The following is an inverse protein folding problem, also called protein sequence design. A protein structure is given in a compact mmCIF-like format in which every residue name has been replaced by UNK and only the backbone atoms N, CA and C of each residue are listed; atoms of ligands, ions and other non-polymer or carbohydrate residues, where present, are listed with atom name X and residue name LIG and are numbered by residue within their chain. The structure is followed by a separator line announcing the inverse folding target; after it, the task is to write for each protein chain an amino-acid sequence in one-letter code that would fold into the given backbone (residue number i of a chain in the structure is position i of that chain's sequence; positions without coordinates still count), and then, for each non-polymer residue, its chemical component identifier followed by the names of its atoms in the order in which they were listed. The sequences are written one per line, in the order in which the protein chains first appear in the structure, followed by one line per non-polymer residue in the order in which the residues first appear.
data_IF_874487796944
#
_entry.id   IF_874487796944
#
_cell.length_a   1.000
_cell.length_b   1.000
_cell.length_c   1.000
_cell.angle_alpha   90.00
_cell.angle_beta   90.00
_cell.angle_gamma   90.00
#
_symmetry.space_group_name_H-M   'P 1'
#
loop_
_entity.id
_entity.type
_entity.pdbx_description
1 polymer ?
#
# COMPACT_ATOMS: atom_id res chain seq x y z
N UNK A 1 3.35 11.51 23.34
CA UNK A 1 4.31 10.77 22.69
C UNK A 1 4.92 9.96 23.24
N UNK A 2 5.45 9.50 24.34
CA UNK A 2 5.99 8.87 25.09
C UNK A 2 5.11 7.82 26.03
N UNK A 3 4.21 7.80 26.23
CA UNK A 3 3.20 7.31 27.05
C UNK A 3 2.64 5.97 25.53
N UNK A 4 2.06 6.30 24.75
CA UNK A 4 1.66 5.45 23.77
C UNK A 4 2.31 4.89 23.26
N UNK A 5 3.34 5.46 23.01
CA UNK A 5 4.86 4.84 21.60
C UNK A 5 5.27 4.15 22.97
N UNK A 6 5.42 3.84 24.26
CA UNK A 6 6.13 3.00 25.07
C UNK A 6 4.72 1.39 25.71
N UNK A 7 3.58 2.46 25.17
CA UNK A 7 2.69 1.03 25.61
C UNK A 7 2.80 -0.36 24.35
N UNK A 8 2.92 0.87 23.19
CA UNK A 8 2.86 -0.34 21.65
C UNK A 8 4.35 -1.11 21.61
N UNK A 9 5.28 -0.29 22.37
CA UNK A 9 6.70 -0.45 22.66
C UNK A 9 7.02 -1.84 23.06
N UNK A 10 5.84 -1.56 24.44
CA UNK A 10 5.81 -2.82 25.23
C UNK A 10 5.26 -3.86 25.07
N UNK A 11 4.40 -3.76 24.11
CA UNK A 11 3.56 -4.93 24.01
C UNK A 11 4.17 -5.49 22.37
N UNK A 12 4.87 -5.02 21.91
CA UNK A 12 5.66 -5.42 20.99
C UNK A 12 7.24 -6.32 21.25
N UNK A 13 7.07 -6.03 22.50
CA UNK A 13 8.84 -6.53 23.03
C UNK A 13 8.12 -8.06 23.28
N UNK A 14 6.93 -8.94 23.53
CA UNK A 14 6.61 -9.96 24.12
C UNK A 14 6.42 -11.36 22.77
N UNK A 15 6.00 -10.28 21.52
CA UNK A 15 5.72 -11.17 20.43
C UNK A 15 6.90 -11.00 19.12
N UNK A 16 8.10 -10.58 19.10
CA UNK A 16 8.64 -10.60 17.85
C UNK A 16 9.92 -11.15 17.72
N UNK A 17 10.05 -12.10 16.43
CA UNK A 17 11.39 -12.82 16.48
C UNK A 17 12.19 -11.60 16.32
N UNK A 18 13.57 -12.15 17.18
CA UNK A 18 15.30 -11.03 17.05
C UNK A 18 15.33 -11.15 15.55
N UNK A 19 16.23 -10.64 15.18
CA UNK A 19 16.82 -10.29 13.85
C UNK A 19 17.61 -11.75 13.50
N UNK A 20 18.54 -12.22 14.59
CA UNK A 20 19.01 -13.41 14.68
C UNK A 20 18.15 -15.03 14.30
N UNK A 21 16.88 -14.91 14.16
CA UNK A 21 16.52 -15.81 13.93
C UNK A 21 15.57 -16.22 12.16
N UNK A 22 16.52 -15.11 12.03
CA UNK A 22 15.94 -14.82 9.97
C UNK A 22 16.54 -16.18 9.39
N UNK A 23 17.61 -16.95 9.52
CA UNK A 23 17.78 -17.43 8.64
C UNK A 23 16.99 -18.85 8.53
N UNK A 24 16.48 -19.06 9.60
CA UNK A 24 15.50 -20.76 9.86
C UNK A 24 14.43 -20.00 9.19
N UNK A 25 14.25 -18.65 9.85
CA UNK A 25 12.61 -18.76 10.01
C UNK A 25 12.48 -18.11 8.40
N UNK A 26 13.05 -17.99 7.40
CA UNK A 26 13.26 -17.54 5.76
C UNK A 26 12.45 -18.75 4.95
N UNK A 27 12.57 -19.64 5.12
CA UNK A 27 12.27 -20.99 4.15
C UNK A 27 10.88 -21.21 4.87
N UNK A 28 10.53 -21.19 5.85
CA UNK A 28 9.17 -21.62 6.11
C UNK A 28 8.19 -20.25 5.57
N UNK A 29 8.40 -19.06 6.44
CA UNK A 29 7.93 -17.68 5.28
C UNK A 29 7.72 -17.80 4.01
N UNK A 30 8.58 -18.22 3.21
CA UNK A 30 8.74 -18.26 2.00
C UNK A 30 7.29 -19.72 1.30
N UNK A 31 7.24 -20.67 2.09
CA UNK A 31 6.43 -21.05 1.93
C UNK A 31 4.77 -21.27 2.14
N UNK A 32 4.71 -20.39 3.37
CA UNK A 32 3.62 -19.75 3.76
C UNK A 32 3.42 -19.09 2.56
N UNK A 33 3.80 -17.86 2.26
CA UNK A 33 3.62 -16.69 1.14
C UNK A 33 2.95 -17.72 0.02
N UNK A 34 3.97 -18.40 -0.45
CA UNK A 34 3.43 -19.52 -1.60
C UNK A 34 1.97 -20.31 -1.19
N UNK A 35 1.89 -20.69 -0.32
CA UNK A 35 0.74 -21.75 0.01
C UNK A 35 -0.01 -20.14 0.23
N UNK A 36 -0.33 -19.09 0.79
CA UNK A 36 -1.73 -18.22 0.84
C UNK A 36 -1.56 -17.34 -0.91
N UNK A 37 -0.85 -17.64 -2.02
CA UNK A 37 -0.70 -17.43 -3.44
C UNK A 37 -1.67 -17.96 -3.67
N UNK A 38 -1.47 -19.86 -3.34
CA UNK A 38 -1.60 -20.72 -4.11
C UNK A 38 -3.80 -21.32 -4.12
N UNK A 39 -3.62 -20.86 -2.48
CA UNK A 39 -4.97 -20.51 -1.98
C UNK A 39 -5.71 -19.28 -2.33
N UNK A 40 -5.58 -18.37 -2.63
CA UNK A 40 -6.15 -16.88 -3.06
C UNK A 40 -6.24 -17.21 -3.77
N UNK A 41 -5.61 -17.56 -5.10
CA UNK A 41 -5.54 -18.20 -6.80
C UNK A 41 -6.68 -19.07 -7.34
N UNK A 42 -6.81 -20.21 -6.16
CA UNK A 42 -7.81 -21.33 -6.48
C UNK A 42 -8.97 -21.03 -6.01
N UNK A 43 -9.12 -20.32 -5.01
CA UNK A 43 -10.41 -19.08 -4.22
C UNK A 43 -11.20 -18.89 -5.44
N UNK A 44 -10.19 -17.66 -5.65
CA UNK A 44 -10.44 -16.76 -6.64
C UNK A 44 -11.31 -17.30 -8.25
N UNK A 45 -9.81 -17.77 -8.56
CA UNK A 45 -10.09 -18.64 -10.29
C UNK A 45 -11.44 -19.49 -10.43
N UNK A 46 -12.38 -19.42 -9.52
CA UNK A 46 -13.40 -20.29 -9.64
C UNK A 46 -14.78 -19.20 -10.01
N UNK A 47 -14.80 -18.08 -9.58
CA UNK A 47 -15.60 -16.94 -9.88
C UNK A 47 -15.18 -16.23 -10.99
N UNK A 48 -16.37 -15.16 -11.27
CA UNK A 48 -16.59 -14.59 -12.65
C UNK A 48 -17.60 -12.87 -12.27
N UNK A 49 -17.28 -11.77 -12.65
CA UNK A 49 -17.95 -10.67 -12.28
C UNK A 49 -17.44 -10.05 -10.86
N UNK A 50 -16.53 -10.17 -10.36
CA UNK A 50 -15.82 -9.69 -9.34
C UNK A 50 -15.83 -8.61 -9.10
N UNK A 51 -16.67 -8.05 -7.95
CA UNK A 51 -16.13 -6.73 -7.84
C UNK A 51 -15.13 -6.64 -6.44
N UNK A 52 -14.90 -5.91 -5.85
CA UNK A 52 -13.93 -5.69 -4.44
C UNK A 52 -14.25 -4.45 -4.12
N UNK A 53 -14.81 -4.49 -3.00
CA UNK A 53 -15.48 -3.35 -2.05
C UNK A 53 -14.32 -3.63 -0.56
N UNK A 54 -13.80 -2.23 -0.51
CA UNK A 54 -13.03 -1.32 0.45
C UNK A 54 -13.71 -0.18 1.77
N UNK A 55 -13.42 -1.00 2.88
CA UNK A 55 -13.82 0.62 3.40
C UNK A 55 -13.51 0.37 4.82
N UNK A 56 -13.71 1.16 5.97
CA UNK A 56 -13.53 1.08 7.33
C UNK A 56 -13.98 -0.27 7.63
N UNK A 57 -13.21 -0.52 8.51
CA UNK A 57 -13.71 -1.94 9.81
C UNK A 57 -14.70 -1.46 11.00
N UNK A 58 -14.87 0.24 11.21
CA UNK A 58 -14.94 0.89 12.07
C UNK A 58 -16.37 1.39 12.28
N UNK A 59 -17.32 1.72 11.19
CA UNK A 59 -18.43 2.08 10.91
C UNK A 59 -19.69 1.36 11.29
N UNK A 60 -20.73 1.73 12.15
CA UNK A 60 -21.66 0.67 13.05
C UNK A 60 -22.65 0.51 11.85
N UNK A 61 -23.75 -0.31 12.01
CA UNK A 61 -24.55 -0.69 11.06
C UNK A 61 -25.64 0.31 10.78
N UNK A 62 -25.97 1.42 11.91
CA UNK A 62 -26.90 2.53 12.02
C UNK A 62 -26.09 3.81 10.81
N UNK A 63 -24.84 3.49 10.94
CA UNK A 63 -23.87 4.63 9.92
C UNK A 63 -24.43 4.88 7.86
N UNK A 64 -24.89 6.16 7.39
CA UNK A 64 -25.19 5.85 6.34
C UNK A 64 -24.22 4.95 5.36
N UNK A 65 -22.96 5.10 5.19
CA UNK A 65 -22.38 4.10 4.46
C UNK A 65 -22.03 2.67 4.60
N UNK A 66 -22.87 2.62 6.07
CA UNK A 66 -22.86 0.63 6.23
C UNK A 66 -24.33 0.29 5.66
N UNK A 67 -25.10 1.73 5.04
CA UNK A 67 -26.41 1.32 4.46
C UNK A 67 -25.86 1.07 2.87
N UNK A 68 -25.38 2.15 2.71
CA UNK A 68 -25.11 1.59 1.23
C UNK A 68 -24.34 0.75 1.08
N UNK A 69 -23.18 0.20 1.29
CA UNK A 69 -22.05 -0.82 1.11
C UNK A 69 -23.29 -1.87 1.67
N UNK A 70 -24.29 -2.33 2.60
CA UNK A 70 -25.16 -2.93 2.12
C UNK A 70 -25.97 -3.39 0.71
N UNK A 71 -26.50 -1.55 0.47
CA UNK A 71 -27.62 -1.93 -0.67
C UNK A 71 -26.59 -2.17 -2.11
N UNK A 72 -25.15 -1.65 -1.83
CA UNK A 72 -24.59 -1.91 -3.27
C UNK A 72 -24.29 -3.93 -3.23
N UNK A 73 -24.32 -4.57 -2.19
CA UNK A 73 -24.25 -5.93 -2.06
C UNK A 73 -25.27 -6.14 -2.58
N UNK A 74 -26.27 -6.15 -1.85
CA UNK A 74 -27.78 -6.55 -2.42
C UNK A 74 -27.51 -6.11 -3.90
N UNK A 75 -27.34 -5.47 -5.13
CA UNK A 75 -27.47 -5.07 -6.24
C UNK A 75 -26.52 -5.78 -7.01
N UNK A 76 -25.33 -6.02 -6.54
CA UNK A 76 -24.45 -7.08 -7.06
C UNK A 76 -25.13 -8.64 -7.01
N UNK A 77 -25.04 -8.48 -5.86
CA UNK A 77 -25.73 -9.82 -5.97
C UNK A 77 -27.68 -10.26 -6.96
N UNK A 78 -28.22 -9.41 -6.56
CA UNK A 78 -29.08 -9.34 -7.95
C UNK A 78 -28.83 -9.39 -9.08
N UNK A 79 -27.78 -9.31 -9.87
CA UNK A 79 -27.47 -8.78 -10.74
C UNK A 79 -26.20 -9.93 -11.27
N UNK A 80 -25.82 -10.52 -10.52
CA UNK A 80 -24.85 -11.94 -10.20
C UNK A 80 -23.47 -11.29 -10.56
N UNK A 81 -23.19 -10.55 -9.81
CA UNK A 81 -21.72 -10.19 -9.11
C UNK A 81 -21.06 -11.20 -7.96
N UNK A 82 -20.15 -10.87 -8.17
CA UNK A 82 -19.57 -12.06 -7.09
C UNK A 82 -19.00 -10.61 -6.11
N UNK A 83 -19.67 -10.70 -4.90
CA UNK A 83 -18.93 -9.63 -3.93
C UNK A 83 -17.89 -10.22 -3.23
N UNK A 84 -16.59 -9.46 -3.33
CA UNK A 84 -15.16 -9.93 -2.64
C UNK A 84 -14.85 -8.59 -1.79
N UNK A 85 -14.54 -8.96 -0.38
CA UNK A 85 -14.15 -8.06 0.56
C UNK A 85 -12.62 -8.57 1.33
N UNK A 86 -11.70 -7.23 2.25
CA UNK A 86 -11.70 -8.02 3.54
C UNK A 86 -11.97 -8.98 4.65
N UNK A 87 -13.12 -9.00 4.49
CA UNK A 87 -13.80 -9.94 5.91
C UNK A 87 -14.48 -9.53 7.13
N UNK A 88 -13.83 -8.32 7.23
CA UNK A 88 -14.29 -7.99 8.66
C UNK A 88 -15.21 -7.47 9.10
N UNK A 89 -15.30 -6.77 9.94
CA UNK A 89 -16.93 -5.93 10.13
C UNK A 89 -16.69 -4.49 9.70
N UNK A 90 -17.76 -3.90 9.75
CA UNK A 90 -17.91 -2.66 9.36
C UNK A 90 -18.54 -2.70 7.82
N UNK A 91 -17.51 -1.91 6.80
CA UNK A 91 -18.00 -1.67 5.45
C UNK A 91 -18.30 -2.88 5.13
N UNK A 92 -17.02 -3.89 4.76
CA UNK A 92 -16.68 -5.33 4.46
C UNK A 92 -17.89 -5.70 4.56
N UNK A 93 -18.22 -6.22 6.12
CA UNK A 93 -19.65 -6.95 6.71
C UNK A 93 -20.58 -6.55 5.76
N UNK A 94 -21.07 -5.02 5.82
CA UNK A 94 -22.44 -4.64 5.29
C UNK A 94 -22.56 -4.92 4.04
N UNK A 95 -21.34 -4.99 2.85
CA UNK A 95 -21.51 -5.16 1.90
C UNK A 95 -21.55 -6.77 1.25
N UNK A 96 -20.81 -7.85 2.22
CA UNK A 96 -21.01 -9.25 2.74
C UNK A 96 -22.59 -9.27 3.06
N UNK A 97 -23.17 -9.18 3.94
CA UNK A 97 -24.50 -8.98 4.54
C UNK A 97 -25.00 -8.83 3.19
N UNK A 98 -25.24 -7.75 2.33
CA UNK A 98 -26.21 -7.50 1.55
C UNK A 98 -26.42 -8.31 0.00
N UNK A 99 -24.80 -9.18 -0.25
CA UNK A 99 -24.78 -10.00 -1.21
C UNK A 99 -25.23 -11.17 -0.55
N UNK A 100 -24.98 -11.78 0.50
CA UNK A 100 -25.37 -13.48 1.09
C UNK A 100 -27.28 -12.87 1.18
N UNK A 101 -27.75 -12.33 2.06
CA UNK A 101 -29.17 -11.50 1.95
C UNK A 101 -29.72 -12.02 0.85
N UNK A 102 -29.20 -11.93 -0.20
CA UNK A 102 -29.99 -12.08 -1.82
C UNK A 102 -29.18 -13.20 -2.30
N UNK A 103 -28.88 -13.91 -1.54
CA UNK A 103 -28.25 -15.66 -2.11
C UNK A 103 -27.10 -15.58 -2.97
N UNK A 104 -26.48 -13.99 -3.34
CA UNK A 104 -25.18 -14.27 -4.12
C UNK A 104 -23.96 -14.44 -3.66
N UNK A 105 -22.63 -14.35 -4.17
CA UNK A 105 -21.45 -14.94 -3.86
C UNK A 105 -20.59 -13.81 -2.89
N UNK A 106 -20.54 -14.11 -1.76
CA UNK A 106 -19.84 -13.23 -0.68
C UNK A 106 -18.70 -13.94 -0.69
N UNK A 107 -17.37 -13.59 -0.58
CA UNK A 107 -15.76 -14.14 -0.37
C UNK A 107 -15.48 -12.86 0.69
N UNK A 108 -14.75 -13.40 1.51
CA UNK A 108 -14.01 -12.72 2.79
C UNK A 108 -12.50 -12.85 2.31
N UNK A 109 -11.64 -12.24 2.41
CA UNK A 109 -10.03 -12.27 2.70
C UNK A 109 -9.72 -12.02 3.52
N UNK A 110 -9.80 -12.86 4.51
CA UNK A 110 -9.07 -12.16 6.24
C UNK A 110 -7.92 -12.32 6.14
N UNK A 111 -7.41 -11.23 7.46
CA UNK A 111 -6.17 -11.00 7.72
C UNK A 111 -5.58 -11.67 9.21
N UNK A 112 -4.87 -11.93 9.32
CA UNK A 112 -4.44 -12.85 11.03
C UNK A 112 -3.79 -11.39 11.60
N UNK A 113 -4.57 -11.01 12.34
CA UNK A 113 -3.94 -9.81 13.49
C UNK A 113 -3.51 -10.30 14.52
N UNK A 114 -2.79 -9.77 15.11
CA UNK A 114 -2.35 -10.13 16.80
C UNK A 114 -3.62 -9.90 17.85
N UNK A 115 -4.11 -9.04 17.68
CA UNK A 115 -6.16 -9.17 18.15
C UNK A 115 -6.71 -9.12 17.44
N UNK A 116 -8.16 -9.81 17.80
CA UNK A 116 -9.15 -9.92 16.76
C UNK A 116 -9.50 -9.36 15.85
N UNK A 117 -9.84 -10.05 14.53
CA UNK A 117 -10.44 -9.32 13.43
C UNK A 117 -11.21 -10.73 13.47
N UNK A 118 -12.34 -11.08 13.80
CA UNK A 118 -13.17 -12.27 13.32
C UNK A 118 -14.03 -11.90 12.23
N UNK A 119 -13.74 -13.23 10.90
CA UNK A 119 -14.37 -13.35 9.64
C UNK A 119 -16.26 -13.01 9.95
N UNK A 120 -16.34 -12.09 9.40
CA UNK A 120 -17.86 -11.93 9.41
C UNK A 120 -19.19 -12.97 9.19
N UNK A 121 -20.31 -12.88 9.37
CA UNK A 121 -21.23 -14.91 9.43
C UNK A 121 -21.67 -14.36 7.87
N UNK A 122 -21.79 -13.57 7.48
CA UNK A 122 -21.84 -13.05 5.75
C UNK A 122 -21.39 -13.63 4.67
N UNK A 123 -19.99 -13.78 5.12
CA UNK A 123 -19.04 -14.61 3.98
C UNK A 123 -19.67 -16.18 4.00
N UNK A 124 -19.58 -16.19 2.19
CA UNK A 124 -20.12 -17.49 2.62
C UNK A 124 -18.49 -18.44 1.55
N UNK A 125 -17.67 -17.76 1.47
CA UNK A 125 -15.91 -18.57 1.24
C UNK A 125 -14.97 -17.31 1.91
N UNK A 126 -14.12 -17.85 2.05
CA UNK A 126 -12.68 -17.18 3.02
C UNK A 126 -11.78 -17.78 2.43
N UNK A 127 -10.54 -16.82 2.13
CA UNK A 127 -9.21 -17.45 2.69
C UNK A 127 -8.79 -16.47 3.45
N UNK A 128 -7.51 -16.91 3.83
CA UNK A 128 -6.77 -15.84 5.30
C UNK A 128 -5.66 -15.97 5.13
N UNK A 129 -5.22 -14.98 5.61
CA UNK A 129 -3.45 -14.40 4.79
C UNK A 129 -2.87 -14.11 6.69
N UNK A 130 -1.41 -14.29 6.24
CA UNK A 130 -0.62 -13.99 7.62
C UNK A 130 0.20 -12.62 7.01
N UNK A 131 0.01 -12.41 5.62
CA UNK A 131 1.03 -11.27 5.31
C UNK A 131 -0.31 -10.50 4.24
N UNK A 132 -0.46 -9.26 4.89
CA UNK A 132 -0.99 -8.27 3.94
C UNK A 132 -0.51 -8.17 2.97
N UNK A 133 0.71 -8.22 2.20
CA UNK A 133 0.55 -8.24 1.07
C UNK A 133 0.25 -9.12 -0.19
N UNK A 134 0.18 -9.98 0.07
CA UNK A 134 -0.43 -11.34 0.02
C UNK A 134 -1.96 -11.16 -0.24
N UNK A 135 -2.65 -11.09 1.03
CA UNK A 135 -3.76 -10.38 0.89
C UNK A 135 -4.35 -9.43 -0.24
N UNK A 136 -3.59 -8.34 -0.08
CA UNK A 136 -3.85 -7.12 -0.74
C UNK A 136 -3.41 -7.39 -2.14
N UNK A 137 -2.34 -8.42 -2.81
CA UNK A 137 -2.74 -8.86 -4.24
C UNK A 137 -3.73 -9.65 -4.90
N UNK A 138 -4.48 -10.39 -3.71
CA UNK A 138 -5.97 -11.18 -3.76
C UNK A 138 -6.93 -10.46 -3.83
N UNK A 139 -6.81 -9.12 -3.12
CA UNK A 139 -8.05 -8.31 -3.10
C UNK A 139 -7.92 -7.32 -4.51
N UNK A 140 -7.01 -6.98 -5.00
CA UNK A 140 -6.82 -6.54 -5.83
C UNK A 140 -6.31 -7.03 -7.63
N UNK A 141 -6.93 -8.64 -6.75
CA UNK A 141 -6.92 -9.26 -8.08
C UNK A 141 -7.89 -9.10 -9.03
N UNK A 142 -7.47 -9.32 -10.60
CA UNK A 142 -8.79 -8.76 -11.14
C UNK A 142 -10.06 -9.01 -10.76
N UNK A 143 -10.52 -7.20 -10.68
CA UNK A 143 -11.76 -6.86 -10.53
C UNK A 143 -12.62 -6.54 -11.16
N UNK A 144 -14.00 -6.11 -11.95
CA UNK A 144 -14.34 -5.60 -12.66
C UNK A 144 -14.52 -4.16 -12.81
N UNK A 145 -14.47 -3.93 -10.95
CA UNK A 145 -14.83 -2.57 -10.55
C UNK A 145 -13.54 -2.36 -9.27
N UNK A 146 -13.59 -1.32 -8.59
CA UNK A 146 -13.45 -1.25 -7.62
C UNK A 146 -14.16 -0.39 -6.72
N UNK A 147 -14.73 -0.65 -5.36
CA UNK A 147 -15.40 0.39 -4.72
C UNK A 147 -14.94 0.94 -3.60
N UNK A 148 -14.60 1.63 -3.32
CA UNK A 148 -14.03 2.35 -1.55
C UNK A 148 -14.87 3.44 -1.32
N UNK A 149 -15.77 2.50 0.16
CA UNK A 149 -16.25 3.98 0.64
C UNK A 149 -15.48 4.27 2.02
N UNK A 150 -16.01 5.51 2.83
CA UNK A 150 -15.07 5.97 3.95
C UNK A 150 -14.34 5.11 4.59
N UNK A 151 -13.03 5.14 5.27
CA UNK A 151 -12.33 4.15 5.56
C UNK A 151 -11.36 4.83 6.16
N UNK A 152 -10.00 3.74 6.81
CA UNK A 152 -9.30 4.32 7.87
C UNK A 152 -7.52 4.22 6.47
N UNK A 153 -6.62 4.61 7.49
CA UNK A 153 -5.40 4.10 6.76
C UNK A 153 -5.15 2.74 5.87
N UNK A 154 -5.75 1.72 6.00
CA UNK A 154 -6.09 0.17 5.65
C UNK A 154 -6.75 0.72 3.76
N UNK A 155 -7.84 1.60 4.00
CA UNK A 155 -8.49 1.96 3.17
C UNK A 155 -7.65 2.54 2.01
N UNK A 156 -7.15 3.46 2.72
CA UNK A 156 -5.96 4.44 2.15
C UNK A 156 -4.51 4.11 1.11
N UNK A 157 -4.40 2.86 1.75
CA UNK A 157 -3.15 1.99 1.81
C UNK A 157 -3.62 0.99 0.43
N UNK A 158 -5.41 0.26 0.53
CA UNK A 158 -5.55 -0.94 -0.60
C UNK A 158 -6.22 0.32 -1.82
N UNK A 159 -6.38 1.63 -1.37
CA UNK A 159 -6.78 2.85 -2.52
C UNK A 159 -5.82 3.60 -3.34
N UNK A 160 -4.50 3.48 -2.54
CA UNK A 160 -3.32 4.19 -3.18
C UNK A 160 -2.61 2.90 -4.35
N UNK A 161 -2.45 1.78 -3.84
CA UNK A 161 -2.29 0.46 -4.00
C UNK A 161 -3.19 0.32 -5.61
N UNK A 162 -4.40 0.24 -5.64
CA UNK A 162 -5.26 -0.16 -7.17
C UNK A 162 -4.62 1.05 -8.13
N UNK A 163 -4.73 2.35 -7.71
CA UNK A 163 -4.44 3.40 -8.67
C UNK A 163 -2.94 3.71 -8.68
N UNK A 164 -1.94 3.29 -7.70
CA UNK A 164 -0.83 3.13 -8.70
C UNK A 164 -0.27 2.42 -9.20
N UNK A 165 -1.04 0.57 -9.14
CA UNK A 165 -0.80 -0.45 -10.25
C UNK A 165 -1.60 -0.06 -11.26
N UNK A 166 -2.77 0.90 -11.53
CA UNK A 166 -3.35 0.98 -12.69
C UNK A 166 -2.93 1.64 -13.42
N UNK A 167 -1.64 2.61 -12.99
CA UNK A 167 -1.45 3.55 -13.44
C UNK A 167 0.07 3.21 -14.03
N UNK A 168 0.52 2.54 -13.31
CA UNK A 168 2.06 1.80 -13.68
C UNK A 168 1.63 0.41 -14.63
N UNK A 169 0.52 -0.04 -14.82
CA UNK A 169 0.12 -0.69 -16.19
C UNK A 169 0.27 -2.12 -15.45
N UNK A 170 0.65 -2.50 -14.22
CA UNK A 170 0.76 -3.45 -13.63
C UNK A 170 -1.20 -4.45 -13.47
N UNK A 171 -1.75 -3.38 -13.45
CA UNK A 171 -3.49 -4.22 -13.32
C UNK A 171 -4.06 -3.96 -14.79
N UNK A 172 -5.37 -3.94 -14.62
CA UNK A 172 -6.28 -3.52 -15.76
C UNK A 172 -6.67 -2.37 -15.71
N UNK A 173 -6.43 -1.20 -16.42
CA UNK A 173 -8.09 0.03 -16.35
C UNK A 173 -9.35 -0.72 -15.71
N UNK A 174 -9.97 -0.41 -15.05
CA UNK A 174 -11.12 -0.93 -14.58
C UNK A 174 -11.82 0.26 -13.75
N UNK A 175 -12.91 1.20 -13.59
CA UNK A 175 -13.17 1.97 -12.75
C UNK A 175 -13.18 2.00 -10.52
N UNK A 176 -12.38 2.92 -10.98
CA UNK A 176 -11.88 3.18 -9.27
C UNK A 176 -13.06 4.18 -8.73
N UNK A 177 -14.56 3.33 -8.17
CA UNK A 177 -15.32 4.28 -7.40
C UNK A 177 -14.91 4.47 -6.15
N UNK A 178 -15.49 6.16 -5.71
CA UNK A 178 -15.42 6.14 -4.83
C UNK A 178 -16.60 6.66 -4.21
N UNK A 179 -17.12 6.20 -2.87
CA UNK A 179 -18.58 6.38 -2.41
C UNK A 179 -18.54 7.47 -1.04
N UNK A 180 -19.30 8.61 -2.08
CA UNK A 180 -19.63 9.87 -0.81
C UNK A 180 -18.62 10.92 -0.63
N UNK A 181 -18.99 12.07 -1.35
CA UNK A 181 -18.02 12.72 -1.72
C UNK A 181 -17.46 13.61 -0.65
N UNK A 182 -18.47 13.47 0.52
CA UNK A 182 -18.17 14.69 1.68
C UNK A 182 -16.99 13.90 2.48
N UNK A 183 -16.14 12.83 2.50
CA UNK A 183 -15.31 11.79 2.74
C UNK A 183 -13.89 11.99 1.66
N UNK A 184 -14.44 12.11 0.19
CA UNK A 184 -13.46 11.85 -0.71
C UNK A 184 -12.39 13.18 -1.20
N UNK A 185 -13.78 14.23 -1.72
CA UNK A 185 -13.81 15.73 -1.78
C UNK A 185 -12.29 16.14 -1.51
N UNK A 186 -12.00 15.89 0.20
CA UNK A 186 -10.80 17.08 0.53
C UNK A 186 -9.10 15.91 0.38
N UNK A 187 -9.65 14.39 -0.10
CA UNK A 187 -8.38 14.24 -0.62
C UNK A 187 -8.06 14.21 -2.59
N UNK A 188 -9.14 14.26 -2.92
CA UNK A 188 -9.05 14.35 -4.03
C UNK A 188 -8.19 15.85 -4.58
N UNK A 189 -9.10 17.00 -3.76
CA UNK A 189 -8.54 18.25 -3.79
C UNK A 189 -6.41 18.41 -3.33
N UNK A 190 -6.67 17.82 -2.58
CA UNK A 190 -5.03 17.39 -2.22
C UNK A 190 -4.34 16.83 -3.32
N UNK A 191 -4.58 15.68 -3.84
CA UNK A 191 -3.83 15.06 -5.52
C UNK A 191 -3.71 16.09 -6.60
N UNK A 192 -4.95 17.30 -6.61
CA UNK A 192 -4.94 18.18 -7.33
C UNK A 192 -4.36 18.96 -7.18
N UNK A 193 -4.19 19.78 -6.08
CA UNK A 193 -3.28 21.32 -5.46
C UNK A 193 -2.19 20.95 -5.37
N UNK A 194 -1.87 19.79 -4.13
CA UNK A 194 -0.45 19.75 -4.13
C UNK A 194 -0.11 19.08 -4.89
N UNK A 195 -0.25 17.30 -5.39
CA UNK A 195 0.38 17.08 -6.69
C UNK A 195 0.56 17.51 -8.01
N UNK A 196 -0.67 17.94 -8.51
CA UNK A 196 -0.91 18.03 -9.12
C UNK A 196 -0.08 19.88 -10.04
N UNK A 197 -1.42 20.27 -9.44
CA UNK A 197 -0.36 21.67 -9.89
C UNK A 197 0.35 22.57 -8.98
N UNK A 198 0.78 21.81 -7.86
CA UNK A 198 1.91 22.18 -6.67
C UNK A 198 3.31 21.94 -7.18
N UNK A 199 3.21 20.50 -7.03
CA UNK A 199 4.82 19.93 -7.16
C UNK A 199 4.88 19.01 -8.57
N UNK A 200 3.82 19.09 -9.31
CA UNK A 200 3.40 18.36 -10.58
C UNK A 200 4.17 16.88 -10.27
N UNK A 201 4.27 16.10 -9.46
CA UNK A 201 4.00 14.64 -8.87
C UNK A 201 3.27 13.80 -9.85
N UNK A 202 2.22 14.67 -9.60
CA UNK A 202 1.00 13.79 -10.59
C UNK A 202 0.58 14.54 -12.18
N UNK A 203 0.03 13.98 -12.43
CA UNK A 203 -0.93 14.54 -14.25
C UNK A 203 -2.35 14.47 -13.92
N UNK A 204 -3.37 15.09 -14.69
CA UNK A 204 -5.04 14.37 -14.35
C UNK A 204 -5.01 12.85 -15.06
N UNK A 205 -4.27 12.66 -16.24
CA UNK A 205 -4.42 11.22 -16.74
C UNK A 205 -4.09 10.29 -15.29
N UNK A 206 -3.76 10.74 -14.68
CA UNK A 206 -3.67 9.62 -13.25
C UNK A 206 -4.52 9.39 -12.40
N UNK A 207 -5.44 10.59 -12.41
CA UNK A 207 -6.90 10.12 -11.93
C UNK A 207 -7.93 10.07 -12.73
N UNK A 208 -7.66 9.66 -13.85
CA UNK A 208 -9.04 9.57 -15.30
C UNK A 208 -9.75 8.31 -14.89
N UNK A 209 -9.25 7.40 -14.00
CA UNK A 209 -10.35 6.23 -13.89
C UNK A 209 -10.93 6.25 -12.13
N UNK A 210 -11.00 7.06 -11.81
CA UNK A 210 -11.46 7.77 -10.44
C UNK A 210 -13.05 8.23 -10.90
N UNK A 211 -14.02 7.42 -10.40
CA UNK A 211 -15.70 8.08 -10.17
C UNK A 211 -15.91 8.51 -8.69
N UNK A 212 -16.47 9.69 -8.58
CA UNK A 212 -17.23 9.76 -7.15
C UNK A 212 -18.50 9.66 -7.33
N UNK A 213 -19.52 9.37 -7.17
CA UNK A 213 -20.10 8.69 -6.19
C UNK A 213 -21.48 8.90 -5.06
N UNK A 214 -22.17 9.37 -5.07
CA UNK A 214 -22.89 9.44 -4.16
C UNK A 214 -23.50 8.16 -3.09
N UNK A 215 -23.98 7.02 -3.78
CA UNK A 215 -25.15 6.47 -2.95
C UNK A 215 -24.30 4.72 -4.29
N UNK A 216 -24.97 3.85 -3.15
CA UNK A 216 -24.58 2.51 -4.04
C UNK A 216 -25.54 2.06 -5.43
N UNK A 217 -26.76 3.32 -6.05
CA UNK A 217 -27.10 2.93 -7.37
C UNK A 217 -26.19 3.34 -7.72
N UNK A 218 -26.04 4.72 -7.90
CA UNK A 218 -24.86 5.46 -8.63
C UNK A 218 -23.91 5.06 -8.90
N UNK A 219 -22.77 4.03 -7.98
CA UNK A 219 -21.99 2.82 -8.14
C UNK A 219 -22.12 1.99 -8.88
N UNK A 220 -23.64 1.16 -8.94
CA UNK A 220 -24.02 0.18 -9.29
C UNK A 220 -24.16 0.87 -11.12
N UNK A 221 -24.87 1.37 -11.61
CA UNK A 221 -25.13 2.34 -12.77
C UNK A 221 -23.50 1.84 -13.58
N UNK A 222 -22.52 2.37 -12.78
CA UNK A 222 -20.88 2.10 -13.68
C UNK A 222 -20.51 1.09 -13.86
N UNK A 223 -20.54 -0.02 -12.71
CA UNK A 223 -20.32 -1.59 -11.95
C UNK A 223 -20.97 -1.93 -13.79
N UNK A 224 -22.70 -1.85 -13.89
CA UNK A 224 -23.11 -2.81 -14.99
C UNK A 224 -23.25 -2.18 -16.44
N UNK A 225 -22.00 -1.03 -16.62
CA UNK A 225 -21.56 -0.87 -17.83
C UNK A 225 -19.62 -1.65 -18.19
N UNK A 226 -19.43 -2.24 -17.04
CA UNK A 226 -17.85 -3.02 -17.15
C UNK A 226 -18.30 -4.39 -18.03
N UNK A 227 -17.15 -4.62 -18.41
CA UNK A 227 -17.16 -5.95 -19.06
C UNK A 227 -16.45 -7.00 -18.22
N UNK A 228 -16.65 -8.28 -17.81
CA UNK A 228 -16.31 -9.41 -17.26
C UNK A 228 -14.68 -9.28 -17.74
N UNK A 229 -14.24 -9.64 -16.84
CA UNK A 229 -12.09 -10.03 -17.09
C UNK A 229 -12.41 -11.10 -17.40
N UNK A 230 -11.38 -12.18 -18.55
CA UNK A 230 -10.95 -13.48 -18.25
C UNK A 230 -10.38 -13.78 -17.15
N UNK A 231 -10.79 -14.95 -16.81
CA UNK A 231 -10.00 -15.56 -15.55
C UNK A 231 -8.68 -15.08 -15.17
N UNK A 232 -8.74 -14.96 -13.53
CA UNK A 232 -7.35 -14.82 -12.64
C UNK A 232 -6.16 -15.20 -13.55
N UNK A 233 -6.24 -16.37 -13.49
CA UNK A 233 -5.06 -17.18 -14.18
C UNK A 233 -4.07 -16.74 -15.46
N UNK A 234 -5.38 -16.11 -16.32
CA UNK A 234 -4.53 -15.37 -17.59
C UNK A 234 -4.27 -14.02 -17.12
N UNK A 235 -4.35 -13.24 -16.29
CA UNK A 235 -3.89 -11.78 -16.23
C UNK A 235 -2.69 -11.20 -15.15
N UNK A 236 -2.77 -11.83 -14.04
CA UNK A 236 -1.31 -11.72 -13.29
C UNK A 236 -0.32 -12.03 -13.99
N UNK A 237 -0.72 -12.86 -15.52
CA UNK A 237 0.39 -13.80 -16.59
C UNK A 237 0.41 -12.53 -17.72
N UNK A 238 0.25 -11.19 -17.60
CA UNK A 238 0.98 -10.33 -18.54
C UNK A 238 2.33 -9.26 -17.94
N UNK A 239 3.32 -10.17 -17.91
CA UNK A 239 4.49 -9.14 -18.20
C UNK A 239 5.13 -9.08 -19.69
N UNK A 240 6.27 -7.50 -19.36
CA UNK A 240 6.70 -7.72 -21.08
C UNK A 240 7.37 -8.63 -21.10
N UNK A 241 7.05 -9.54 -22.80
CA UNK A 241 7.46 -10.58 -23.37
C UNK A 241 6.46 -11.85 -23.07
N UNK A 242 5.06 -12.02 -23.40
CA UNK A 242 5.07 -13.43 -23.88
C UNK A 242 5.30 -13.60 -25.92
N UNK A 243 6.63 -13.86 -25.69
CA UNK A 243 7.55 -14.03 -27.12
C UNK A 243 8.42 -15.67 -26.47
N UNK A 244 8.63 -15.76 -25.69
CA UNK A 244 9.85 -16.97 -26.06
C UNK A 244 8.83 -18.02 -25.18
N UNK A 245 8.66 -19.17 -26.05
CA UNK A 245 8.23 -20.85 -26.46
C UNK A 245 9.07 -21.03 -25.73
N UNK A 246 8.55 -21.43 -24.20
CA UNK A 246 8.93 -22.93 -23.56
C UNK A 246 7.71 -23.28 -23.12
N UNK A 247 7.11 -24.61 -24.15
CA UNK A 247 5.95 -25.26 -24.25
C UNK A 247 6.23 -26.31 -22.79
N UNK A 248 6.00 -26.01 -21.83
CA UNK A 248 6.26 -26.96 -20.97
C UNK A 248 4.37 -27.35 -20.08
N UNK A 249 4.66 -28.53 -19.65
CA UNK A 249 2.82 -28.74 -19.08
C UNK A 249 1.99 -28.14 -18.68
N UNK A 250 0.66 -27.90 -19.02
CA UNK A 250 -0.36 -27.23 -18.62
C UNK A 250 -0.27 -27.35 -16.99
N UNK A 251 -0.05 -26.79 -15.94
CA UNK A 251 -0.35 -26.86 -14.29
C UNK A 251 0.75 -26.03 -13.41
N UNK A 252 1.75 -25.57 -14.02
CA UNK A 252 3.02 -25.02 -13.49
C UNK A 252 3.35 -23.88 -14.24
N UNK A 253 3.12 -22.64 -13.02
CA UNK A 253 3.05 -21.70 -13.55
C UNK A 253 4.10 -20.76 -13.00
N UNK A 254 5.52 -20.78 -13.97
CA UNK A 254 7.07 -20.19 -13.71
C UNK A 254 7.06 -19.31 -13.13
N UNK A 255 6.30 -18.04 -13.58
CA UNK A 255 6.04 -16.66 -12.93
C UNK A 255 6.35 -17.20 -11.10
N UNK A 256 5.20 -18.32 -10.30
CA UNK A 256 5.53 -18.07 -8.98
C UNK A 256 7.02 -18.66 -8.38
N UNK A 257 7.55 -19.22 -9.33
CA UNK A 257 9.04 -19.34 -8.76
C UNK A 257 9.68 -17.78 -8.88
N UNK A 258 9.35 -16.83 -9.95
CA UNK A 258 9.93 -15.62 -10.29
C UNK A 258 10.21 -14.79 -8.85
N UNK A 259 8.45 -14.65 -8.74
CA UNK A 259 8.24 -14.04 -7.27
C UNK A 259 9.20 -14.76 -5.88
N UNK A 260 9.09 -16.21 -6.04
CA UNK A 260 9.90 -16.94 -4.73
C UNK A 260 11.41 -16.13 -5.25
N UNK A 261 11.78 -16.14 -6.47
CA UNK A 261 13.33 -15.77 -6.43
C UNK A 261 13.22 -14.18 -5.82
N UNK A 262 12.52 -13.18 -6.45
CA UNK A 262 13.01 -11.97 -5.74
C UNK A 262 12.71 -11.51 -4.38
N UNK A 263 11.38 -12.72 -3.97
CA UNK A 263 11.51 -12.45 -2.12
C UNK A 263 12.80 -13.30 -1.47
N UNK A 264 13.39 -14.15 -1.59
CA UNK A 264 14.69 -14.71 -1.86
C UNK A 264 15.95 -13.19 -1.91
N UNK A 265 16.10 -13.27 -2.35
CA UNK A 265 16.83 -12.12 -3.41
C UNK A 265 16.97 -10.49 -2.59
N UNK A 266 15.20 -10.13 -2.15
CA UNK A 266 14.95 -9.67 -1.39
C UNK A 266 15.20 -9.60 0.00
N UNK A 267 15.06 -10.24 0.89
CA UNK A 267 14.77 -10.84 1.77
C UNK A 267 16.74 -10.52 2.67
N UNK A 268 17.38 -11.09 1.51
CA UNK A 268 19.01 -11.36 1.49
C UNK A 268 19.57 -10.10 1.24
N UNK A 269 18.93 -8.81 0.31
CA UNK A 269 19.66 -7.97 0.28
C UNK A 269 19.16 -7.09 1.17
N UNK A 270 17.94 -6.78 1.90
CA UNK A 270 18.01 -6.01 3.55
C UNK A 270 18.31 -6.33 4.68
N UNK A 271 18.50 -8.24 4.30
CA UNK A 271 19.27 -8.67 5.91
C UNK A 271 20.36 -8.23 6.00
N UNK A 272 20.79 -7.76 5.20
CA UNK A 272 22.53 -7.49 5.09
C UNK A 272 22.43 -5.89 5.64
N UNK A 273 21.65 -5.51 5.46
CA UNK A 273 21.52 -3.65 6.08
C UNK A 273 21.28 -3.52 7.37
N UNK A 274 22.59 -2.79 7.90
CA UNK A 274 21.99 -2.34 9.46
C UNK A 274 21.73 -1.22 9.13
N UNK A 275 20.87 -0.34 10.55
CA UNK A 275 21.12 1.34 10.82
C UNK A 275 20.61 1.80 9.22
N UNK A 276 19.64 1.48 8.75
CA UNK A 276 18.80 1.97 7.78
C UNK A 276 18.18 3.21 8.27
N UNK A 277 18.06 4.37 7.18
CA UNK A 277 17.08 5.60 7.20
C UNK A 277 16.18 5.30 5.61
N UNK A 278 14.85 5.19 5.39
CA UNK A 278 14.62 5.15 4.45
C UNK A 278 13.77 6.59 3.55
N UNK A 279 14.64 6.95 2.48
CA UNK A 279 13.88 8.49 2.14
C UNK A 279 13.51 8.29 0.74
N UNK A 280 11.84 8.48 0.81
CA UNK A 280 10.63 8.42 -0.38
C UNK A 280 11.06 9.62 -0.56
N UNK A 281 10.28 10.03 -2.35
CA UNK A 281 10.24 10.66 -2.69
C UNK A 281 9.77 10.63 -4.30
N UNK A 282 9.17 12.36 -4.79
CA UNK A 282 9.37 11.73 -6.37
C UNK A 282 10.29 11.46 -7.03
N UNK A 283 10.34 10.90 -8.42
CA UNK A 283 10.72 10.43 -9.55
C UNK A 283 11.06 11.97 -10.42
N UNK A 284 10.37 12.88 -10.19
CA UNK A 284 10.10 14.55 -11.43
C UNK A 284 10.62 15.32 -11.23
N UNK A 285 11.13 15.89 -10.00
CA UNK A 285 11.81 16.50 -9.77
C UNK A 285 13.26 16.68 -10.31
N UNK A 286 13.96 17.47 -10.72
CA UNK A 286 15.23 18.12 -11.17
C UNK A 286 15.75 18.78 -9.67
N UNK A 287 17.18 18.21 -10.23
CA UNK A 287 18.27 19.04 -9.28
C UNK A 287 18.00 20.34 -8.90
N UNK A 288 17.85 21.10 -9.29
CA UNK A 288 17.97 22.67 -9.04
C UNK A 288 16.64 23.10 -8.58
N UNK A 289 15.63 22.15 -7.65
CA UNK A 289 14.57 22.34 -6.70
C UNK A 289 14.80 22.19 -6.19
N UNK A 290 14.38 23.31 -4.59
CA UNK A 290 14.23 23.75 -3.53
C UNK A 290 14.23 22.20 -2.87
N UNK A 291 13.25 21.43 -3.14
CA UNK A 291 13.14 19.74 -2.54
C UNK A 291 14.33 19.19 -3.12
N UNK A 292 14.83 19.19 -4.00
CA UNK A 292 16.20 18.32 -4.38
C UNK A 292 17.30 18.52 -2.98
N UNK A 293 17.50 19.87 -2.91
CA UNK A 293 18.46 20.36 -1.96
C UNK A 293 17.92 20.13 -0.75
N UNK A 294 16.59 20.74 -0.28
CA UNK A 294 16.45 19.88 1.26
C UNK A 294 16.88 18.58 1.46
N UNK A 295 16.42 17.54 0.50
CA UNK A 295 16.12 16.08 0.91
C UNK A 295 17.81 15.67 1.28
N UNK A 296 18.96 16.29 0.42
CA UNK A 296 20.01 16.47 -0.04
C UNK A 296 21.16 16.67 1.14
N UNK A 297 20.40 17.85 1.75
CA UNK A 297 20.82 18.64 3.36
C UNK A 297 20.10 17.41 4.22
N UNK A 298 19.11 16.52 4.21
CA UNK A 298 18.73 16.31 5.52
C UNK A 298 19.46 14.65 4.79
N UNK A 299 19.52 14.20 3.78
CA UNK A 299 20.67 12.81 3.77
C UNK A 299 21.83 12.83 4.07
N UNK A 300 22.73 13.78 4.03
CA UNK A 300 23.66 14.66 4.70
C UNK A 300 24.00 14.33 5.75
N UNK A 301 23.01 15.02 6.32
CA UNK A 301 23.39 14.82 7.93
C UNK A 301 23.01 13.40 8.79
N UNK A 302 21.97 12.71 7.67
CA UNK A 302 21.71 11.28 8.37
C UNK A 302 23.26 10.21 7.71
N UNK A 303 23.53 10.50 7.00
CA UNK A 303 24.45 9.92 6.39
C UNK A 303 26.02 10.58 7.60
N UNK A 304 26.51 11.72 8.33
CA UNK A 304 27.55 11.98 9.30
C UNK A 304 26.79 11.36 10.70
N UNK A 305 25.82 10.90 10.92
CA UNK A 305 25.26 10.30 11.91
C UNK A 305 25.18 8.56 12.24
N UNK A 306 26.18 8.47 10.65
CA UNK A 306 26.29 6.49 10.66
C UNK A 306 25.06 6.07 9.98
N UNK A 307 24.30 6.87 9.48
CA UNK A 307 23.24 5.63 9.42
C UNK A 307 23.75 5.44 7.22
N UNK A 308 22.94 4.81 7.47
CA UNK A 308 22.85 4.24 5.95
C UNK A 308 21.38 4.60 5.38
N UNK A 309 21.57 5.11 3.92
CA UNK A 309 20.26 5.53 3.54
C UNK A 309 19.70 4.49 1.89
N UNK A 310 18.63 4.40 2.42
CA UNK A 310 18.02 3.73 1.27
C UNK A 310 16.78 4.28 0.70
N UNK A 311 16.49 4.14 -0.91
CA UNK A 311 15.57 4.94 -1.43
C UNK A 311 14.67 3.67 -2.53
N UNK A 312 13.78 4.77 -3.12
CA UNK A 312 13.13 3.76 -4.05
C UNK A 312 14.16 3.33 -5.94
N UNK A 313 15.37 4.28 -5.69
CA UNK A 313 16.57 3.68 -6.87
C UNK A 313 16.59 4.83 -7.71
N UNK A 314 15.54 5.80 -8.31
CA UNK A 314 15.16 6.77 -9.05
C UNK A 314 15.95 8.10 -9.25
N UNK A 315 15.91 8.17 -10.31
CA UNK A 315 16.05 9.67 -10.42
C UNK A 315 15.47 10.59 -9.37
N UNK A 316 16.07 12.16 -9.32
CA UNK A 316 14.66 13.03 -8.43
C UNK A 316 15.13 12.98 -6.70
N UNK A 317 13.82 13.86 -5.93
CA UNK A 317 14.36 13.15 -4.67
C UNK A 317 15.07 11.96 -4.30
N UNK A 318 14.88 10.69 -4.79
CA UNK A 318 15.57 9.45 -3.87
C UNK A 318 17.35 10.20 -4.68
N UNK A 319 17.41 10.64 -5.80
CA UNK A 319 19.19 10.24 -6.12
C UNK A 319 19.53 11.43 -5.40
N UNK A 320 18.57 12.77 -5.16
CA UNK A 320 19.51 13.79 -4.21
C UNK A 320 19.84 13.10 -2.82
N UNK A 321 19.07 12.44 -2.40
CA UNK A 321 19.52 11.49 -0.91
C UNK A 321 20.52 10.31 -1.37
N UNK A 322 20.57 9.68 -2.17
CA UNK A 322 21.64 9.18 -2.53
C UNK A 322 23.55 9.64 -2.92
N UNK A 323 23.15 10.83 -3.24
CA UNK A 323 23.94 11.70 -3.74
C UNK A 323 24.91 12.63 -2.19
N UNK A 324 23.96 12.39 -1.65
CA UNK A 324 24.40 13.66 -0.41
C UNK A 324 24.66 12.77 0.64
N UNK A 325 24.55 11.24 0.45
CA UNK A 325 25.36 9.71 0.78
C UNK A 325 26.72 9.51 0.52
N UNK A 326 26.85 9.47 -0.80
CA UNK A 326 27.85 9.36 -1.58
C UNK A 326 28.77 10.12 -1.70
N UNK A 327 28.69 11.90 -1.41
CA UNK A 327 29.61 12.52 -0.84
C UNK A 327 29.94 12.49 0.30
N UNK A 328 29.34 11.87 1.40
CA UNK A 328 30.14 11.57 2.26
C UNK A 328 30.80 10.10 2.50
N UNK A 329 31.13 9.83 1.19
CA UNK A 329 32.10 8.17 1.41
C UNK A 329 31.17 7.02 1.57
N UNK A 330 30.01 6.94 1.86
CA UNK A 330 28.92 5.89 2.45
C UNK A 330 28.55 5.39 1.22
N UNK A 331 27.81 4.32 1.53
CA UNK A 331 27.33 3.04 0.65
C UNK A 331 26.17 3.64 0.33
N UNK A 332 25.60 3.47 -0.49
CA UNK A 332 23.95 3.58 -1.04
C UNK A 332 22.60 2.36 -1.59
N UNK A 333 21.66 1.93 -1.15
CA UNK A 333 20.82 1.40 -1.00
C UNK A 333 19.80 1.98 -2.18
N UNK A 334 19.05 0.87 -3.07
CA UNK A 334 18.14 1.02 -4.06
C UNK A 334 17.53 -0.30 -4.53
N UNK A 335 15.77 0.05 -4.01
CA UNK A 335 14.82 -0.85 -3.95
C UNK A 335 13.70 -0.81 -5.31
N UNK A 336 14.34 -1.16 -6.13
CA UNK A 336 13.64 -0.71 -7.65
C UNK A 336 12.65 -1.75 -8.19
N UNK A 337 11.56 -0.95 -9.02
CA UNK A 337 11.05 -1.15 -9.86
C UNK A 337 10.79 -1.11 -11.33
N UNK A 338 10.95 -2.57 -11.83
CA UNK A 338 10.90 -2.32 -13.38
C UNK A 338 9.61 -2.19 -13.73
N UNK A 339 9.83 -0.83 -14.57
CA UNK A 339 8.39 -0.36 -15.51
C UNK A 339 8.79 -1.07 -16.62
N UNK A 340 8.28 -1.29 -17.48
CA UNK A 340 8.29 -1.62 -19.11
C UNK A 340 9.42 -2.01 -19.04
N UNK A 341 10.14 -2.95 -18.52
CA UNK A 341 11.55 -3.13 -18.36
C UNK A 341 12.53 -2.30 -19.08
N UNK A 342 12.51 -1.27 -18.31
CA UNK A 342 13.25 -0.70 -17.86
C UNK A 342 13.59 0.30 -16.81
N UNK A 343 14.12 0.04 -15.46
CA UNK A 343 14.93 0.62 -14.53
C UNK A 343 15.41 1.83 -14.82
N UNK A 344 14.64 2.85 -14.23
CA UNK A 344 15.29 4.30 -13.89
C UNK A 344 15.71 4.22 -12.95
N UNK A 345 17.59 4.14 -12.78
CA UNK A 345 18.23 4.25 -11.71
C UNK A 345 18.94 5.72 -11.78
N UNK A 346 19.74 5.96 -10.77
CA UNK A 346 20.33 6.98 -10.87
C UNK A 346 21.66 6.46 -10.65
N UNK A 347 22.58 7.39 -10.49
CA UNK A 347 24.10 7.65 -10.72
C UNK A 347 24.86 6.72 -9.54
N UNK A 348 24.12 7.64 -8.45
CA UNK A 348 24.79 7.34 -7.06
C UNK A 348 24.29 6.09 -6.36
N UNK A 349 23.87 5.49 -6.68
CA UNK A 349 23.27 4.04 -6.32
C UNK A 349 24.90 3.11 -6.66
N UNK A 350 25.11 2.56 -4.41
CA UNK A 350 26.25 1.71 -4.78
C UNK A 350 25.77 0.03 -4.91
N UNK A 351 24.59 -0.45 -4.66
CA UNK A 351 24.19 -1.37 -4.37
C UNK A 351 22.48 -1.26 -4.74
N UNK A 352 21.94 -2.25 -5.25
CA UNK A 352 20.43 -1.82 -6.09
C UNK A 352 19.78 -3.24 -6.06
N UNK A 353 18.84 -3.58 -5.83
CA UNK A 353 17.91 -4.62 -6.31
C UNK A 353 16.78 -4.41 -6.92
N UNK A 354 16.53 -5.31 -8.11
CA UNK A 354 15.46 -4.94 -8.94
C UNK A 354 13.64 -5.66 -9.32
N UNK A 355 13.12 -5.26 -9.32
CA UNK A 355 11.81 -6.00 -9.13
C UNK A 355 11.04 -6.05 -9.57
N UNK A 356 10.63 -7.22 -10.48
CA UNK A 356 9.43 -7.07 -11.67
C UNK A 356 8.09 -7.27 -11.29
N UNK A 357 7.59 -7.23 -10.11
CA UNK A 357 6.77 -7.40 -9.40
C UNK A 357 6.43 -6.48 -8.33
N UNK A 358 5.16 -5.41 -8.26
CA UNK A 358 5.03 -4.68 -7.46
C UNK A 358 4.98 -4.87 -6.04
N UNK A 359 4.42 -6.05 -5.47
CA UNK A 359 3.97 -6.17 -4.16
C UNK A 359 5.36 -6.88 -3.82
N UNK A 360 6.12 -8.09 -4.51
CA UNK A 360 7.27 -8.23 -4.03
C UNK A 360 8.64 -6.87 -3.88
N UNK A 361 8.54 -6.44 -4.58
CA UNK A 361 9.12 -4.45 -4.28
C UNK A 361 8.40 -3.83 -2.72
N UNK A 362 7.20 -3.80 -2.89
CA UNK A 362 6.66 -3.44 -2.14
C UNK A 362 6.95 -3.40 -0.54
N UNK A 363 6.78 -5.30 -0.65
CA UNK A 363 6.86 -5.77 0.70
C UNK A 363 8.70 -5.49 1.26
N UNK A 364 10.02 -5.66 0.35
CA UNK A 364 10.94 -5.69 0.55
C UNK A 364 11.30 -3.84 1.09
N UNK A 365 10.99 -3.17 0.48
CA UNK A 365 10.90 -1.45 0.72
C UNK A 365 10.59 -1.19 1.68
N UNK A 366 9.42 -1.43 2.56
CA UNK A 366 8.65 -1.83 3.90
C UNK A 366 9.60 -2.25 4.65
N UNK A 367 10.77 -3.03 4.51
CA UNK A 367 11.40 -3.66 5.86
C UNK A 367 11.66 -2.66 6.67
N UNK A 368 12.07 -3.24 7.89
CA UNK A 368 12.08 -2.30 9.02
C UNK A 368 13.31 -1.47 8.75
N UNK A 369 13.12 -0.04 9.28
CA UNK A 369 14.16 1.37 8.81
C UNK A 369 14.49 1.61 10.02
N UNK A 370 15.12 2.67 10.68
CA UNK A 370 15.16 3.06 11.77
C UNK A 370 14.13 4.58 11.60
N UNK A 371 14.05 5.13 10.68
CA UNK A 371 12.95 6.35 10.16
C UNK A 371 13.06 5.94 8.92
N UNK A 372 11.56 6.90 8.61
CA UNK A 372 11.29 6.96 7.00
C UNK A 372 10.67 8.07 7.03
N UNK A 373 11.58 8.62 5.79
CA UNK A 373 11.42 10.04 5.31
C UNK A 373 10.69 10.73 4.12
N UNK A 374 9.89 10.84 4.23
CA UNK A 374 8.98 11.30 2.72
C UNK A 374 9.05 12.74 2.10
N UNK A 375 9.51 13.31 1.33
CA UNK A 375 9.35 14.29 0.70
C UNK A 375 8.43 14.26 -0.26
N UNK A 376 7.85 15.45 -0.94
CA UNK A 376 6.79 15.72 -1.79
C UNK A 376 6.66 14.51 -2.74
N UNK A 377 5.89 13.72 -3.26
CA UNK A 377 5.70 12.91 -3.77
C UNK A 377 4.49 12.42 -4.98
N UNK A 378 4.23 11.26 -5.73
CA UNK A 378 3.56 10.89 -5.95
C UNK A 378 2.42 9.58 -5.75
N UNK A 379 1.67 8.81 -6.42
CA UNK A 379 0.81 7.50 -5.86
C UNK A 379 1.69 6.70 -5.06
N UNK A 380 2.78 6.48 -5.77
CA UNK A 380 3.98 5.24 -5.23
C UNK A 380 4.15 5.91 -3.35
N UNK A 381 4.90 6.88 -3.72
CA UNK A 381 4.63 7.59 -2.81
C UNK A 381 3.92 7.86 -1.52
N UNK A 382 2.76 7.80 -2.15
CA UNK A 382 1.35 8.05 -1.11
C UNK A 382 0.85 6.50 -0.41
N UNK A 383 1.11 5.55 -1.81
CA UNK A 383 1.09 4.31 -1.03
C UNK A 383 2.35 3.42 0.07
N UNK A 384 3.11 3.58 -0.31
CA UNK A 384 4.15 3.90 0.68
C UNK A 384 4.03 4.32 2.09
N UNK A 385 3.76 5.35 2.26
CA UNK A 385 3.22 6.33 3.12
C UNK A 385 2.29 5.69 4.04
N UNK A 386 0.94 5.53 3.45
CA UNK A 386 -0.24 4.57 3.57
C UNK A 386 0.31 3.00 4.30
N UNK A 387 1.24 2.33 3.45
CA UNK A 387 1.26 0.63 4.01
C UNK A 387 2.11 1.13 5.38
N UNK A 388 2.88 2.04 5.66
CA UNK A 388 3.58 1.85 6.62
C UNK A 388 2.89 1.78 7.75
N UNK A 389 1.76 3.46 7.45
CA UNK A 389 1.09 3.56 8.57
C UNK A 389 -0.12 2.53 8.82
N UNK A 390 -0.19 1.70 7.97
CA UNK A 390 -1.25 0.16 8.21
C UNK A 390 -0.45 -0.42 9.16
N UNK A 391 1.12 -0.82 9.25
CA UNK A 391 1.89 -2.29 9.15
C UNK A 391 2.34 -1.65 10.78
N UNK A 392 2.42 -0.11 10.79
CA UNK A 392 1.98 0.63 12.67
C UNK A 392 0.97 0.42 13.59
N UNK A 393 -0.12 1.08 12.52
CA UNK A 393 -1.34 0.88 13.60
C UNK A 393 -1.67 -0.61 13.70
N UNK A 394 -1.19 -1.74 13.12
CA UNK A 394 -1.69 -3.01 13.63
C UNK A 394 -0.57 -3.47 14.01
N UNK A 395 0.26 -3.34 14.28
CA UNK A 395 1.26 -3.87 15.03
C UNK A 395 2.06 -4.78 14.31
N UNK A 396 1.98 -5.00 13.16
CA UNK A 396 2.46 -5.46 12.18
C UNK A 396 4.15 -5.45 12.42
N UNK A 397 4.20 -4.04 12.01
CA UNK A 397 5.88 -3.54 12.33
C UNK A 397 6.34 -2.84 13.48
N UNK A 398 7.07 -2.96 13.91
CA UNK A 398 7.52 -1.99 14.98
C UNK A 398 7.87 -0.64 14.87
N UNK A 399 7.10 0.22 15.52
CA UNK A 399 7.13 1.74 15.53
C UNK A 399 8.45 2.26 15.17
N UNK A 400 8.70 2.83 13.75
CA UNK A 400 9.72 3.95 13.77
C UNK A 400 9.46 5.60 13.14
N UNK A 401 10.47 6.68 13.33
CA UNK A 401 9.61 7.86 13.15
C UNK A 401 9.23 8.19 11.76
N UNK A 402 8.43 8.64 11.72
CA UNK A 402 7.66 9.01 10.07
C UNK A 402 7.76 10.09 10.06
N UNK A 403 8.43 10.85 9.48
CA UNK A 403 8.86 11.99 8.98
C UNK A 403 8.12 12.72 7.04
N UNK A 404 7.26 13.34 7.72
CA UNK A 404 6.56 14.56 6.34
C UNK A 404 7.14 15.64 6.48
N UNK A 405 8.43 15.81 5.38
CA UNK A 405 9.01 16.84 4.62
C UNK A 405 8.39 17.90 3.89
N UNK A 406 8.76 18.91 4.42
CA UNK A 406 7.45 20.46 3.52
C UNK A 406 6.43 20.31 3.81
N UNK A 407 5.89 20.71 4.84
CA UNK A 407 4.30 21.31 5.41
C UNK A 407 3.67 21.63 4.23
N UNK A 408 3.76 22.67 3.23
CA UNK A 408 2.86 23.45 2.29
C UNK A 408 2.36 22.27 1.62
N UNK A 409 3.43 21.02 1.06
CA UNK A 409 2.41 20.07 0.42
C UNK A 409 2.19 18.99 1.30
N UNK A 410 2.43 18.93 2.55
CA UNK A 410 1.67 17.57 3.16
C UNK A 410 0.42 18.10 4.08
N UNK A 411 0.58 19.38 4.30
CA UNK A 411 -0.23 20.13 5.05
C UNK A 411 -2.04 19.26 4.73
N UNK A 412 -2.61 19.46 3.58
CA UNK A 412 -3.84 19.29 2.93
C UNK A 412 -4.34 18.01 3.17
N UNK A 413 -3.26 16.80 3.11
CA UNK A 413 -3.42 15.49 3.34
C UNK A 413 -3.90 14.97 5.08
N UNK A 414 -2.91 15.77 5.79
CA UNK A 414 -3.28 15.65 6.81
C UNK A 414 -3.91 16.53 7.76
N UNK A 415 -4.81 17.38 7.11
CA UNK A 415 -6.10 18.19 7.54
C UNK A 415 -7.15 16.91 6.38
N UNK A 416 -6.93 16.36 5.75
CA UNK A 416 -7.86 15.30 5.76
C UNK A 416 -7.75 14.07 6.22
N UNK A 417 -6.63 14.00 6.96
CA UNK A 417 -6.52 12.76 8.21
C UNK A 417 -7.06 13.65 9.30
N UNK A 418 -6.88 14.93 9.54
CA UNK A 418 -7.33 14.91 11.48
C UNK A 418 -8.63 15.07 11.21
N UNK A 419 -9.34 15.91 9.67
CA UNK A 419 -10.38 16.65 9.98
C UNK A 419 -11.54 15.16 9.39
N UNK A 420 -11.04 14.62 8.83
CA UNK A 420 -12.08 13.81 8.10
C UNK A 420 -11.94 12.33 8.32
N UNK A 421 -10.91 11.82 8.70
CA UNK A 421 -10.56 10.28 8.77
C UNK A 421 -10.39 10.25 10.54
N UNK A 422 -10.09 11.34 11.42
CA UNK A 422 -10.44 11.02 12.84
C UNK A 422 -11.76 11.83 13.47
N UNK A 423 -11.62 13.09 12.92
CA UNK A 423 -12.93 13.78 13.81
C UNK A 423 -14.37 13.70 13.08
N UNK A 424 -14.47 13.49 11.83
CA UNK A 424 -15.64 13.79 11.13
C UNK A 424 -16.03 12.26 11.09
N UNK A 425 -15.47 11.15 10.02
CA UNK A 425 -15.75 10.32 10.44
C UNK A 425 -15.29 8.72 11.60
N UNK A 426 -14.57 9.30 12.64
CA UNK A 426 -13.64 7.91 13.20
C UNK A 426 -13.54 7.41 12.55
N UNK A 427 -13.00 6.87 11.52
CA UNK A 427 -12.12 5.74 11.11
C UNK A 427 -10.81 5.11 11.31
N UNK A 428 -10.18 6.04 12.01
CA UNK A 428 -9.03 5.83 12.42
C UNK A 428 -8.79 6.42 14.08
N UNK A 429 -7.81 6.25 15.05
CA UNK A 429 -8.14 6.53 16.42
C UNK A 429 -7.45 7.98 17.24
N UNK A 430 -8.15 8.59 17.91
CA UNK A 430 -6.84 9.63 18.05
C UNK A 430 -5.61 9.59 18.27
N UNK A 431 -5.36 8.44 18.36
CA UNK A 431 -3.59 7.93 18.95
C UNK A 431 -2.96 7.98 17.48
N UNK A 432 -3.44 7.69 16.27
CA UNK A 432 -2.92 7.07 15.30
C UNK A 432 -2.60 8.54 14.25
N UNK A 433 -2.76 9.56 14.93
CA UNK A 433 -2.58 11.12 13.99
C UNK A 433 -1.22 11.23 14.66
N UNK A 434 -0.40 10.35 16.07
CA UNK A 434 0.32 10.60 16.08
C UNK A 434 1.84 9.83 15.85
N UNK A 435 1.23 8.90 14.62
CA UNK A 435 2.05 7.98 14.00
C UNK A 435 3.05 8.65 12.86
N UNK A 436 3.06 10.06 12.49
CA UNK A 436 3.71 10.66 11.95
C UNK A 436 4.05 12.25 12.23
N UNK A 437 5.02 13.01 11.69
CA UNK A 437 5.39 14.33 12.25
C UNK A 437 5.83 14.95 10.77
N UNK A 438 4.96 16.27 10.67
CA UNK A 438 5.31 17.00 9.49
C UNK A 438 6.66 18.24 10.13
N UNK A 439 7.59 18.54 9.12
CA UNK A 439 8.39 19.18 9.51
C UNK A 439 8.80 20.12 8.19
N UNK A 440 9.82 20.93 8.07
CA UNK A 440 10.15 22.06 7.37
C UNK A 440 11.69 22.51 6.98
N UNK A 441 11.76 21.44 8.80
CA UNK A 441 13.34 22.05 8.94
C UNK A 441 14.11 20.36 9.41
N UNK A 442 14.89 20.77 8.23
CA UNK A 442 16.27 19.57 8.56
C UNK A 442 17.06 19.31 9.23
N UNK A 443 17.27 20.27 10.34
CA UNK A 443 18.02 19.52 11.64
C UNK A 443 16.29 18.84 12.27
N UNK A 444 15.58 19.27 12.32
CA UNK A 444 14.83 18.77 12.95
C UNK A 444 14.40 17.27 12.80
N UNK A 445 14.50 17.14 11.40
CA UNK A 445 14.61 15.46 11.01
C UNK A 445 15.74 15.06 11.62
N UNK A 446 16.80 15.16 11.89
CA UNK A 446 17.94 14.39 12.15
C UNK A 446 17.86 14.44 13.98
N UNK A 447 17.70 15.94 14.29
CA UNK A 447 17.43 15.62 15.91
C UNK A 447 16.13 14.60 16.15
N UNK A 448 15.16 14.55 15.60
CA UNK A 448 14.33 13.05 16.01
C UNK A 448 14.83 11.78 15.73
N UNK A 449 15.25 11.84 15.01
CA UNK A 449 16.17 10.55 14.48
C UNK A 449 17.33 9.94 15.27
N UNK A 450 17.76 10.85 15.77
CA UNK A 450 18.97 10.83 17.22
C UNK A 450 18.42 10.31 18.20
N UNK A 451 16.87 11.21 18.53
CA UNK A 451 16.52 11.22 19.89
C UNK A 451 15.93 9.98 19.76
N UNK A 452 15.59 9.10 18.83
CA UNK A 452 14.67 7.74 18.53
C UNK A 452 15.44 6.66 18.72
N UNK A 453 16.18 6.67 18.56
CA UNK A 453 17.75 5.77 18.53
C UNK A 453 18.74 5.67 19.02
N UNK A 454 18.91 6.70 20.44
CA UNK A 454 19.52 6.64 21.18
C UNK A 454 18.59 5.87 22.65
#
# INVERSE_FOLDING_TARGET
MSHYTDEIKRRQKEDFLKPKDIQTTNSWKLFKIMSEFVEGYTALGQHSHEITVFGSARLPENNSYYKEAKRLGELLAIHNYTTITGGGPGIMEAANKGAHGRGGTSIGLGIKLPHEQDMNPYVTQSVNFSYFFTRKVMLTAPSQAFVFFPGGFGTMDEFFQVLNETNLGFTQRVPIILVGSDYWQPLLDFLNESCISGVHTLTDDHLRDIRLVEDAEEAFEIIEQTEDIPNISSQIMRGPQDQTSMAVAPGMNWRIFRIMAEFVEGLDFVGRLENIVTILGTSSLDSDTRYYNSIYQIADQVSEDGFHILTGGSPGLPEAANKAARDNGQDTYGIVLNVHDQPRLNEYLSQFITFDFPFTRQFIVTAPSKSYIYGPGGLGTLHQLFEVLTLEQTEKTSLSPLLLFDKPYWQPLVDFIDNTLHQEFETISPEDVQLFKMTNSEIEVTRIIREYNE
#
